data_IF_845732537441
#
_entry.id   IF_845732537441
#
_cell.length_a   1.000
_cell.length_b   1.000
_cell.length_c   1.000
_cell.angle_alpha   90.00
_cell.angle_beta   90.00
_cell.angle_gamma   90.00
#
_symmetry.space_group_name_H-M   'P 1'
#
loop_
_entity.id
_entity.type
_entity.pdbx_description
1 polymer ?
#
# COMPACT_ATOMS: atom_id res chain seq x y z
N UNK A 1 2.05 3.35 -17.38
CA UNK A 1 1.34 4.05 -15.73
C UNK A 1 -0.26 4.18 -16.26
N UNK A 2 -1.26 2.99 -15.78
CA UNK A 2 -2.52 3.70 -16.08
C UNK A 2 -2.82 4.10 -14.78
N UNK A 3 -4.13 5.74 -15.19
CA UNK A 3 -4.24 6.64 -14.23
C UNK A 3 -4.93 5.47 -12.67
N UNK A 4 -4.96 5.75 -11.66
CA UNK A 4 -5.37 5.41 -10.65
C UNK A 4 -6.46 5.80 -10.55
N UNK A 5 -7.76 5.18 -11.13
CA UNK A 5 -8.98 5.48 -10.75
C UNK A 5 -9.71 5.03 -9.68
N UNK A 6 -10.03 5.50 -8.73
CA UNK A 6 -10.54 5.17 -7.07
C UNK A 6 -11.43 4.38 -8.02
N UNK A 7 -12.00 3.12 -7.40
CA UNK A 7 -12.99 2.23 -7.56
C UNK A 7 -14.40 3.25 -6.79
N UNK A 8 -15.43 3.53 -7.27
CA UNK A 8 -16.29 4.15 -7.08
C UNK A 8 -17.32 3.83 -6.14
N UNK A 9 -17.35 1.88 -6.80
CA UNK A 9 -18.31 0.91 -6.45
C UNK A 9 -17.50 0.37 -5.13
N UNK A 10 -16.35 0.13 -4.66
CA UNK A 10 -15.73 0.37 -3.06
C UNK A 10 -16.76 0.23 -1.76
N UNK A 11 -17.72 -0.75 -1.66
CA UNK A 11 -18.78 -0.70 -0.90
C UNK A 11 -18.50 -1.57 0.28
N UNK A 12 -18.73 -1.30 1.34
CA UNK A 12 -18.79 -1.97 2.63
C UNK A 12 -17.14 -2.29 3.41
N UNK A 13 -16.67 -1.27 2.77
CA UNK A 13 -14.86 -2.00 3.95
C UNK A 13 -14.56 -0.54 4.56
N UNK A 14 -14.97 0.14 4.67
CA UNK A 14 -15.16 1.48 5.24
C UNK A 14 -14.29 1.54 7.10
N UNK A 15 -15.17 0.21 7.56
CA UNK A 15 -14.68 0.25 8.83
C UNK A 15 -13.21 -0.41 8.77
N UNK A 16 -12.94 -1.39 7.90
CA UNK A 16 -11.36 -2.09 7.84
C UNK A 16 -10.36 -0.78 7.47
N UNK A 17 -10.98 0.07 6.69
CA UNK A 17 -10.17 1.50 5.79
C UNK A 17 -9.46 2.03 7.22
N UNK A 18 -10.53 2.53 8.59
CA UNK A 18 -10.62 2.91 9.42
C UNK A 18 -9.54 2.53 10.14
N UNK A 19 -10.15 1.14 10.24
CA UNK A 19 -8.71 -0.19 11.57
C UNK A 19 -7.40 -0.26 10.51
N UNK A 20 -7.50 0.21 9.55
CA UNK A 20 -5.78 0.38 8.92
C UNK A 20 -5.04 1.20 9.39
N UNK A 21 -6.10 2.32 8.87
CA UNK A 21 -5.05 3.93 9.61
C UNK A 21 -4.95 3.82 10.70
N UNK A 22 -5.52 3.48 11.98
CA UNK A 22 -5.82 3.51 13.34
C UNK A 22 -4.58 2.67 13.26
N UNK A 23 -3.92 1.71 12.87
CA UNK A 23 -3.19 0.66 13.49
C UNK A 23 -1.50 1.45 12.62
N UNK A 24 -1.81 1.53 11.51
CA UNK A 24 -0.61 2.34 10.93
C UNK A 24 -0.31 4.14 11.93
N UNK A 25 -1.14 4.68 12.17
CA UNK A 25 -0.94 5.88 13.20
C UNK A 25 -0.16 5.69 14.33
N UNK A 26 -0.39 4.89 14.87
CA UNK A 26 -0.37 4.65 15.98
C UNK A 26 1.46 4.42 16.50
N UNK A 27 2.56 3.88 15.04
CA UNK A 27 3.96 4.15 15.05
C UNK A 27 4.55 4.37 13.99
N UNK A 28 5.54 5.01 13.48
CA UNK A 28 5.99 5.18 12.11
C UNK A 28 6.79 3.74 11.97
N UNK A 29 6.97 3.10 12.50
CA UNK A 29 7.67 1.91 12.06
C UNK A 29 6.77 0.97 12.06
N UNK A 30 5.31 1.00 12.22
CA UNK A 30 4.13 0.00 12.24
C UNK A 30 4.25 -0.67 10.75
N UNK A 31 4.39 -2.11 11.11
CA UNK A 31 3.86 -3.28 9.96
C UNK A 31 2.50 -3.85 10.31
N UNK A 32 2.11 -3.65 9.54
CA UNK A 32 0.35 -4.82 9.39
C UNK A 32 0.33 -5.53 8.40
N UNK A 33 -0.12 -6.99 8.93
CA UNK A 33 -0.60 -7.94 8.05
C UNK A 33 -2.09 -8.13 7.70
N UNK A 34 -2.59 -8.03 6.18
CA UNK A 34 -3.69 -8.31 5.75
C UNK A 34 -3.87 -9.68 5.90
N UNK A 35 -4.52 -10.64 6.62
CA UNK A 35 -5.09 -12.29 6.25
C UNK A 35 -6.08 -12.89 6.25
N UNK A 36 -6.85 -13.00 5.70
CA UNK A 36 -8.11 -13.89 5.10
C UNK A 36 -8.14 -14.66 4.27
N UNK A 37 -9.22 -15.18 3.21
CA UNK A 37 -9.57 -16.27 2.82
C UNK A 37 -8.91 -15.48 1.69
N UNK A 38 -8.62 -16.51 0.29
CA UNK A 38 -8.90 -16.23 -1.07
C UNK A 38 -10.06 -15.36 -1.78
N UNK A 39 -9.66 -14.65 -2.71
CA UNK A 39 -10.56 -13.57 -3.59
C UNK A 39 -11.81 -13.00 -2.98
N UNK A 40 -11.30 -12.31 -1.38
CA UNK A 40 -12.47 -11.70 -0.57
C UNK A 40 -12.07 -9.94 -0.81
N UNK A 41 -10.84 -9.66 -1.91
CA UNK A 41 -10.55 -8.75 -2.42
C UNK A 41 -9.41 -7.68 -1.41
N UNK A 42 -8.78 -8.05 -0.33
CA UNK A 42 -7.22 -8.02 0.23
C UNK A 42 -6.62 -7.28 -0.39
N UNK A 43 -6.07 -6.94 -1.67
CA UNK A 43 -5.46 -6.65 -2.18
C UNK A 43 -6.08 -5.23 -2.89
N UNK A 44 -7.40 -5.42 -2.94
CA UNK A 44 -8.34 -4.04 -3.18
C UNK A 44 -8.05 -3.01 -2.20
N UNK A 45 -8.16 -3.96 -0.92
CA UNK A 45 -8.66 -3.08 0.31
C UNK A 45 -6.93 -2.70 0.69
N UNK A 46 -6.20 -2.98 0.24
CA UNK A 46 -4.65 -2.06 1.07
C UNK A 46 -4.71 -1.02 -0.80
N UNK A 47 -5.04 -1.46 -2.06
CA UNK A 47 -5.00 -0.40 -2.37
C UNK A 47 -5.71 0.89 -2.97
N UNK A 48 -7.36 0.75 -2.00
CA UNK A 48 -7.79 1.64 -1.69
C UNK A 48 -7.23 2.39 -0.66
N UNK A 49 -6.85 1.85 -0.06
CA UNK A 49 -6.49 2.44 1.33
C UNK A 49 -5.16 3.31 0.68
N UNK A 50 -4.22 2.43 0.32
CA UNK A 50 -2.70 3.76 -0.40
C UNK A 50 -3.24 4.79 -1.64
N UNK A 51 -4.60 4.55 -1.81
CA UNK A 51 -4.90 5.94 -2.45
C UNK A 51 -5.77 6.74 -2.27
N UNK A 52 -6.11 6.13 -0.55
CA UNK A 52 -6.72 7.08 0.18
C UNK A 52 -6.00 8.43 1.07
N UNK A 53 -4.84 7.29 1.31
CA UNK A 53 -3.23 8.16 2.02
C UNK A 53 -3.11 9.43 1.30
N UNK A 54 -2.48 8.79 -0.21
CA UNK A 54 -2.14 9.50 -1.52
C UNK A 54 -2.77 11.18 -1.67
N UNK A 55 -4.15 11.40 -1.41
CA UNK A 55 -4.94 11.86 -1.38
C UNK A 55 -5.33 12.79 0.29
N UNK A 56 -4.74 11.97 0.85
CA UNK A 56 -4.66 12.93 2.26
C UNK A 56 -3.27 13.59 2.62
N UNK A 57 -2.71 12.86 2.18
CA UNK A 57 -1.11 13.43 2.09
C UNK A 57 -0.06 13.40 0.70
N UNK A 58 -0.45 14.22 0.04
CA UNK A 58 0.70 13.68 -1.10
C UNK A 58 1.76 13.52 -0.93
N UNK A 59 2.18 14.30 -0.60
CA UNK A 59 3.84 13.62 -0.21
C UNK A 59 4.38 12.49 0.60
N UNK A 60 3.35 11.27 0.35
CA UNK A 60 3.37 9.97 0.55
C UNK A 60 3.63 9.43 -0.39
N UNK A 61 4.68 8.33 -0.63
CA UNK A 61 5.09 7.86 -2.07
C UNK A 61 4.85 6.68 -1.23
N UNK A 62 3.96 5.65 -2.72
CA UNK A 62 3.25 4.20 -2.22
C UNK A 62 4.48 3.05 -3.22
N UNK A 63 4.65 2.38 -3.15
CA UNK A 63 5.42 1.25 -3.47
C UNK A 63 4.77 0.27 -3.26
N UNK A 64 4.49 -0.94 -4.86
CA UNK A 64 4.11 -1.91 -4.45
C UNK A 64 5.44 -3.03 -4.87
N UNK A 65 5.15 -3.83 -4.15
CA UNK A 65 6.70 -5.22 -3.88
C UNK A 65 5.59 -6.00 -4.42
N UNK A 66 6.16 -7.21 -5.27
CA UNK A 66 5.65 -8.23 -5.06
C UNK A 66 6.58 -9.48 -4.34
N UNK A 67 5.67 -9.84 -3.79
CA UNK A 67 6.42 -11.28 -2.31
C UNK A 67 6.36 -12.41 -3.32
N UNK A 68 5.80 -12.67 -4.21
CA UNK A 68 5.03 -13.73 -4.59
C UNK A 68 6.90 -14.82 -4.91
N UNK A 69 7.87 -14.92 -4.63
CA UNK A 69 8.97 -15.31 -4.47
C UNK A 69 9.74 -14.51 -3.74
N UNK A 70 11.34 -15.32 -3.10
CA UNK A 70 12.57 -14.22 -2.37
C UNK A 70 13.30 -13.20 -3.67
N UNK A 71 13.13 -13.92 -4.55
CA UNK A 71 14.05 -13.20 -5.44
C UNK A 71 12.67 -12.03 -6.21
N UNK A 72 11.68 -12.11 -6.26
CA UNK A 72 10.83 -10.69 -6.66
C UNK A 72 10.33 -9.76 -5.81
N UNK A 73 11.02 -10.46 -4.02
CA UNK A 73 11.02 -9.39 -2.77
C UNK A 73 12.25 -8.39 -2.72
N UNK A 74 12.91 -9.81 -3.38
CA UNK A 74 14.46 -8.93 -3.05
C UNK A 74 14.63 -7.52 -3.99
N UNK A 75 14.64 -7.99 -5.41
CA UNK A 75 14.38 -7.13 -6.42
C UNK A 75 13.71 -5.85 -6.02
N UNK A 76 12.51 -5.99 -5.89
CA UNK A 76 11.87 -4.78 -5.52
C UNK A 76 12.09 -4.10 -4.43
N UNK A 77 12.99 -4.58 -3.15
CA UNK A 77 13.72 -3.44 -2.09
C UNK A 77 14.65 -3.01 -2.97
N UNK A 78 15.70 -3.80 -3.93
CA UNK A 78 16.60 -2.90 -4.19
C UNK A 78 15.70 -1.42 -5.67
N UNK A 79 15.38 -1.77 -6.02
CA UNK A 79 14.76 -1.39 -6.81
C UNK A 79 14.51 0.41 -5.92
N UNK A 80 13.86 -0.01 -4.96
CA UNK A 80 12.94 1.50 -4.27
C UNK A 80 14.67 1.85 -3.73
N UNK A 81 15.84 1.11 -3.06
CA UNK A 81 16.71 1.37 -2.38
C UNK A 81 17.26 3.02 -3.49
N UNK A 82 17.74 2.29 -4.27
CA UNK A 82 17.93 2.86 -6.18
C UNK A 82 16.94 4.10 -5.71
N UNK A 83 15.96 4.38 -6.16
CA UNK A 83 15.69 5.32 -6.66
C UNK A 83 15.64 6.38 -5.40
N UNK A 84 15.30 5.73 -4.11
CA UNK A 84 15.39 6.66 -2.97
C UNK A 84 16.67 7.48 -3.14
N UNK A 85 17.96 6.31 -3.25
CA UNK A 85 19.56 7.29 -3.72
C UNK A 85 19.59 8.49 -4.52
N UNK A 86 18.86 8.69 -5.81
CA UNK A 86 18.55 8.96 -6.75
C UNK A 86 18.18 10.54 -6.26
N UNK A 87 16.92 10.58 -5.06
CA UNK A 87 15.90 11.51 -4.54
C UNK A 87 16.64 12.69 -3.83
N UNK A 88 17.90 12.23 -3.39
CA UNK A 88 18.89 12.95 -2.28
C UNK A 88 19.99 13.88 -3.20
N UNK A 89 20.19 13.47 -4.67
CA UNK A 89 21.37 14.82 -5.41
C UNK A 89 20.39 15.37 -5.96
#
# INVERSE_FOLDING_TARGET
MDQAMRNRDFVGQAALLQQLSEKLEQDAKSCVLVAGPSSIGKSYLIREFALSLQEASPETSFFWVDASSADTLSTGFILRFMEASEELH
#
